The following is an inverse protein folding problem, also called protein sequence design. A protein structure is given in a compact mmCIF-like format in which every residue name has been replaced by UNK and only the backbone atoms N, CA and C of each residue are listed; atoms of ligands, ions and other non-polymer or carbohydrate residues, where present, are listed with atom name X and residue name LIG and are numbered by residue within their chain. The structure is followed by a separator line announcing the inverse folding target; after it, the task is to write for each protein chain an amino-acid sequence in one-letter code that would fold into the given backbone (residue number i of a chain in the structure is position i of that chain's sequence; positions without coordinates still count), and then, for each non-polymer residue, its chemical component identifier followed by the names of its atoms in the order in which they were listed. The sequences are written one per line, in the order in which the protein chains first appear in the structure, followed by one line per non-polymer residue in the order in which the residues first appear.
data_IF_905589186260
#
_entry.id   IF_905589186260
#
_cell.length_a   1.000
_cell.length_b   1.000
_cell.length_c   1.000
_cell.angle_alpha   90.00
_cell.angle_beta   90.00
_cell.angle_gamma   90.00
#
_symmetry.space_group_name_H-M   'P 1'
#
loop_
_entity.id
_entity.type
_entity.pdbx_description
1 polymer ?
#
# COMPACT_ATOMS: atom_id res chain seq x y z
N UNK A 1 -1.94 0.30 9.28
CA UNK A 1 -0.44 -0.80 8.33
C UNK A 1 0.22 -1.02 9.37
N UNK A 2 0.60 -2.58 9.11
CA UNK A 2 1.38 -3.23 10.20
C UNK A 2 2.36 -4.14 10.10
N UNK A 3 3.79 -4.36 10.07
CA UNK A 3 4.63 -5.40 9.54
C UNK A 3 4.93 -6.22 10.92
N UNK A 4 5.21 -7.37 10.86
CA UNK A 4 5.14 -8.75 11.62
C UNK A 4 4.54 -7.92 13.30
N UNK A 5 5.51 -8.04 13.93
CA UNK A 5 5.62 -7.42 15.10
C UNK A 5 5.89 -6.11 15.45
N UNK A 6 6.42 -5.23 14.40
CA UNK A 6 6.42 -3.99 14.60
C UNK A 6 5.75 -2.84 14.85
N UNK A 7 5.87 -2.17 16.08
CA UNK A 7 4.57 -1.58 16.76
C UNK A 7 3.93 -0.71 15.27
N UNK A 8 2.41 -0.09 15.87
CA UNK A 8 1.31 0.29 14.38
C UNK A 8 2.08 1.50 14.23
N UNK A 9 2.04 2.28 13.08
CA UNK A 9 2.55 3.41 12.20
C UNK A 9 1.21 4.13 12.04
N UNK A 10 0.99 5.37 11.90
CA UNK A 10 0.22 6.41 11.08
C UNK A 10 1.03 6.76 10.43
N UNK A 11 0.01 6.75 8.92
CA UNK A 11 0.54 7.16 7.82
C UNK A 11 -0.58 8.16 6.93
N UNK A 12 -0.38 9.38 7.40
CA UNK A 12 -1.42 10.59 6.21
C UNK A 12 -0.76 10.68 5.12
N UNK A 13 -1.79 9.50 3.62
CA UNK A 13 -1.58 9.70 2.19
C UNK A 13 -2.44 10.67 1.54
N UNK A 14 -2.88 11.75 2.13
CA UNK A 14 -3.37 12.28 1.94
C UNK A 14 -3.14 13.02 0.67
N UNK A 15 -3.66 13.66 -0.74
CA UNK A 15 -2.90 13.92 -1.73
C UNK A 15 -2.45 12.93 -2.61
N UNK A 16 -2.01 11.70 -2.15
CA UNK A 16 -2.21 10.65 -2.75
C UNK A 16 -2.96 9.94 -3.94
N UNK A 17 -2.96 9.84 -4.77
CA UNK A 17 -3.68 9.37 -6.01
C UNK A 17 -3.29 8.99 -7.40
N UNK A 18 -4.05 8.60 -8.68
CA UNK A 18 -3.68 8.46 -10.08
C UNK A 18 -4.59 8.27 -10.94
N UNK A 19 -4.06 8.74 -12.24
CA UNK A 19 -5.26 7.90 -13.15
C UNK A 19 -5.50 6.19 -13.27
N UNK A 20 -6.20 5.96 -13.39
CA UNK A 20 -6.61 4.68 -14.12
C UNK A 20 -7.48 4.30 -15.30
N UNK A 21 -6.88 3.41 -15.99
CA UNK A 21 -7.75 3.47 -17.46
C UNK A 21 -8.52 1.99 -17.30
N UNK A 22 -9.87 2.20 -18.66
CA UNK A 22 -10.83 1.33 -18.39
C UNK A 22 -9.93 0.11 -19.53
N UNK A 23 -9.67 -0.99 -19.36
CA UNK A 23 -9.36 -2.06 -20.66
C UNK A 23 -10.51 -2.21 -21.86
N UNK A 24 -10.33 -2.13 -22.66
CA UNK A 24 -11.46 -2.82 -23.84
C UNK A 24 -12.85 -3.32 -23.61
N UNK A 25 -12.22 -5.11 -22.50
CA UNK A 25 -13.38 -5.95 -22.48
C UNK A 25 -14.46 -5.89 -21.25
N UNK A 26 -15.43 -4.84 -21.15
CA UNK A 26 -15.81 -4.90 -20.04
C UNK A 26 -17.00 -6.04 -20.14
N UNK A 27 -16.63 -7.32 -19.44
CA UNK A 27 -18.04 -8.57 -19.43
C UNK A 27 -18.53 -8.34 -18.11
N UNK A 28 -20.17 -8.41 -18.50
CA UNK A 28 -20.95 -8.76 -17.03
C UNK A 28 -20.52 -7.49 -16.22
N UNK A 29 -20.61 -6.32 -16.54
CA UNK A 29 -20.26 -5.15 -15.34
C UNK A 29 -19.22 -5.13 -14.41
N UNK A 30 -17.91 -6.06 -15.09
CA UNK A 30 -16.75 -6.32 -13.88
C UNK A 30 -15.91 -5.00 -15.13
N UNK A 31 -15.64 -4.15 -14.62
CA UNK A 31 -14.44 -3.04 -14.68
C UNK A 31 -13.37 -3.84 -14.60
N UNK A 32 -12.30 -4.30 -15.75
CA UNK A 32 -10.93 -3.92 -15.42
C UNK A 32 -10.15 -2.60 -15.77
N UNK A 33 -8.94 -2.17 -14.62
CA UNK A 33 -8.67 -1.19 -14.51
C UNK A 33 -6.78 -1.21 -14.10
N UNK A 34 -6.01 -0.16 -14.97
CA UNK A 34 -5.08 -0.39 -14.47
C UNK A 34 -4.72 1.27 -14.30
N UNK A 35 -3.63 1.49 -13.38
CA UNK A 35 -2.89 2.98 -12.70
C UNK A 35 -2.10 2.71 -13.60
N UNK A 36 -1.76 4.63 -14.18
CA UNK A 36 -0.63 4.77 -14.81
C UNK A 36 0.12 5.16 -13.44
N UNK A 37 1.45 4.37 -13.47
CA UNK A 37 2.63 4.70 -12.59
C UNK A 37 3.20 6.18 -13.18
N UNK A 38 2.99 6.93 -14.05
CA UNK A 38 3.07 7.91 -14.36
C UNK A 38 2.26 9.18 -13.38
N UNK A 39 1.26 8.82 -13.48
CA UNK A 39 0.19 9.45 -12.62
C UNK A 39 -0.09 9.10 -11.23
N UNK A 40 0.26 8.10 -10.67
CA UNK A 40 0.18 7.81 -9.43
C UNK A 40 1.29 7.95 -8.68
N UNK A 41 1.10 9.09 -7.73
CA UNK A 41 2.01 9.21 -6.29
C UNK A 41 1.50 9.03 -5.17
N UNK A 42 1.95 8.82 -3.58
CA UNK A 42 1.52 9.22 -2.25
C UNK A 42 3.12 10.08 -1.83
N UNK A 43 2.46 10.39 -1.03
CA UNK A 43 3.10 11.40 -0.12
C UNK A 43 4.27 11.02 0.36
N UNK A 44 5.44 10.74 0.47
CA UNK A 44 6.53 10.32 0.84
C UNK A 44 6.23 9.94 2.43
N UNK A 45 6.86 9.03 3.06
CA UNK A 45 6.23 8.74 4.87
C UNK A 45 7.84 9.68 5.46
N UNK A 46 7.35 11.26 6.17
CA UNK A 46 8.37 12.04 6.49
C UNK A 46 7.90 12.34 8.10
N UNK A 47 8.58 12.99 8.85
CA UNK A 47 8.01 14.04 9.97
C UNK A 47 6.93 14.28 9.71
N UNK A 48 6.80 15.01 8.13
CA UNK A 48 5.45 15.73 8.31
C UNK A 48 4.08 14.83 7.99
N UNK A 49 4.28 13.31 7.65
CA UNK A 49 2.92 12.74 7.00
C UNK A 49 3.13 10.98 7.94
N UNK A 50 3.66 11.05 8.63
CA UNK A 50 4.00 9.63 9.58
C UNK A 50 4.40 10.01 11.10
N UNK A 51 3.50 9.01 11.91
CA UNK A 51 3.70 8.63 12.98
C UNK A 51 4.19 7.45 13.52
N UNK A 52 5.24 7.22 14.01
CA UNK A 52 5.41 6.23 14.95
C UNK A 52 4.87 6.03 16.31
N UNK A 53 4.61 5.16 16.55
CA UNK A 53 3.96 5.54 18.60
C UNK A 53 4.11 6.85 18.74
N UNK A 54 2.58 7.24 18.26
CA UNK A 54 2.16 8.59 17.87
C UNK A 54 3.49 9.82 17.90
N UNK A 55 4.48 10.12 18.02
CA UNK A 55 5.31 10.74 17.06
C UNK A 55 6.16 10.81 16.06
N UNK A 56 5.83 12.11 15.42
CA UNK A 56 7.05 12.43 14.08
C UNK A 56 8.07 11.04 14.00
N UNK A 57 8.30 10.59 12.52
CA UNK A 57 9.24 10.04 12.20
C UNK A 57 10.89 11.38 12.80
N UNK A 58 11.67 10.74 13.02
CA UNK A 58 12.58 11.64 13.46
C UNK A 58 13.34 12.30 12.21
N UNK A 59 13.69 13.89 12.31
CA UNK A 59 14.14 14.39 11.09
C UNK A 59 15.05 14.11 10.22
N UNK A 60 14.79 14.17 9.19
CA UNK A 60 15.91 13.49 7.74
C UNK A 60 15.11 12.20 7.15
N UNK A 61 14.38 11.47 8.30
CA UNK A 61 13.47 9.87 7.46
C UNK A 61 12.68 10.25 6.35
N UNK A 62 12.93 9.95 5.04
CA UNK A 62 12.61 9.92 4.02
C UNK A 62 12.13 8.39 3.85
N UNK A 63 10.86 7.57 3.60
CA UNK A 63 10.42 6.42 2.92
C UNK A 63 9.49 6.93 1.74
N UNK A 64 10.10 6.97 0.49
CA UNK A 64 9.80 7.08 -0.96
C UNK A 64 9.11 5.75 -1.44
N UNK A 65 7.86 5.70 -2.44
CA UNK A 65 7.60 4.43 -2.65
C UNK A 65 7.13 4.99 -4.22
N UNK A 66 7.72 3.64 -5.14
CA UNK A 66 7.75 3.82 -6.51
C UNK A 66 6.67 2.59 -6.91
N UNK A 67 5.67 3.08 -7.90
CA UNK A 67 4.36 2.13 -8.31
C UNK A 67 5.27 1.25 -9.23
N UNK A 68 5.55 -0.43 -9.09
CA UNK A 68 5.26 -0.93 -10.39
C UNK A 68 4.24 -1.37 -11.08
N UNK A 69 3.29 -1.89 -10.12
CA UNK A 69 1.75 -2.15 -10.51
C UNK A 69 0.52 -1.96 -9.77
N UNK A 70 -0.72 -1.64 -10.08
CA UNK A 70 -2.16 -1.13 -9.70
C UNK A 70 -2.78 -1.45 -10.62
N UNK A 71 -3.40 -2.53 -10.62
CA UNK A 71 -4.39 -3.06 -11.99
C UNK A 71 -5.33 -4.05 -11.01
N UNK A 72 -6.33 -4.14 -11.56
CA UNK A 72 -7.54 -5.36 -11.41
C UNK A 72 -8.80 -5.19 -11.81
N UNK A 73 -9.38 -5.43 -10.33
CA UNK A 73 -11.21 -5.65 -11.41
C UNK A 73 -11.98 -4.55 -10.32
N UNK A 74 -13.32 -4.09 -10.22
CA UNK A 74 -14.37 -3.80 -9.93
C UNK A 74 -15.49 -4.41 -10.34
N UNK A 75 -16.10 -5.20 -9.43
CA UNK A 75 -17.69 -5.49 -10.19
C UNK A 75 -18.64 -4.43 -9.92
N UNK A 76 -19.28 -4.15 -10.75
CA UNK A 76 -19.80 -2.91 -10.72
C UNK A 76 -21.61 -3.08 -10.39
N UNK A 77 -21.88 -4.48 -9.84
CA UNK A 77 -23.20 -5.00 -9.56
C UNK A 77 -22.91 -4.72 -7.45
N UNK A 78 -21.79 -5.69 -7.05
CA UNK A 78 -21.67 -6.17 -5.53
C UNK A 78 -20.84 -4.68 -5.32
N UNK A 79 -20.04 -3.72 -6.22
CA UNK A 79 -19.20 -3.16 -5.59
C UNK A 79 -17.36 -3.64 -5.25
N UNK A 80 -17.50 -4.61 -5.30
CA UNK A 80 -16.46 -5.72 -5.03
C UNK A 80 -15.30 -5.04 -5.99
N UNK A 81 -14.24 -5.07 -4.52
CA UNK A 81 -12.55 -4.66 -5.82
C UNK A 81 -11.72 -5.55 -5.67
N UNK A 82 -10.63 -5.82 -6.65
CA UNK A 82 -9.64 -6.65 -6.29
C UNK A 82 -8.46 -6.30 -7.29
N UNK A 83 -7.48 -5.39 -6.29
CA UNK A 83 -6.25 -4.82 -6.99
C UNK A 83 -5.16 -5.59 -6.57
N UNK A 84 -4.19 -6.31 -7.65
CA UNK A 84 -2.85 -6.45 -7.78
C UNK A 84 -2.04 -5.07 -7.60
N UNK A 85 -1.26 -5.21 -6.46
CA UNK A 85 -0.24 -4.60 -6.14
C UNK A 85 1.35 -4.50 -5.87
N UNK A 86 2.18 -3.96 -6.52
CA UNK A 86 3.73 -4.10 -6.40
C UNK A 86 4.07 -3.01 -6.70
N UNK A 87 5.29 -2.68 -5.82
CA UNK A 87 5.50 -1.28 -5.57
C UNK A 87 7.15 -1.64 -4.84
N UNK A 88 8.36 -0.47 -4.74
CA UNK A 88 9.28 -0.50 -4.00
C UNK A 88 9.33 0.54 -2.89
N UNK A 89 9.76 0.71 -1.96
CA UNK A 89 9.62 1.47 -0.48
C UNK A 89 11.00 1.26 -0.55
N UNK A 90 11.27 2.70 -0.94
CA UNK A 90 13.42 3.26 -0.59
C UNK A 90 12.94 4.37 0.17
N UNK A 91 13.89 3.69 1.18
CA UNK A 91 14.46 4.21 2.83
C UNK A 91 15.50 5.19 2.50
N UNK A 92 16.01 6.47 2.78
CA UNK A 92 16.81 7.51 3.10
C UNK A 92 16.88 7.68 4.26
N UNK A 93 17.88 8.83 5.20
CA UNK A 93 18.04 9.31 6.24
C UNK A 93 18.83 10.65 5.74
N UNK A 94 18.64 11.30 5.58
CA UNK A 94 19.61 12.55 5.27
C UNK A 94 19.77 12.75 3.59
N UNK A 95 20.61 13.60 2.53
CA UNK A 95 20.99 13.70 2.03
C UNK A 95 22.29 11.69 1.46
N UNK A 96 22.45 11.46 2.18
CA UNK A 96 24.05 10.63 2.01
C UNK A 96 23.29 9.14 2.51
N UNK A 97 22.76 8.44 2.93
CA UNK A 97 22.61 7.38 3.49
C UNK A 97 20.96 6.64 2.81
N UNK A 98 21.35 6.09 2.34
CA UNK A 98 20.26 5.21 1.11
C UNK A 98 20.48 3.50 1.88
N UNK A 99 19.18 2.88 1.83
CA UNK A 99 18.79 1.68 1.92
C UNK A 99 18.50 1.03 1.11
N UNK A 100 18.58 -0.28 0.70
CA UNK A 100 18.06 -1.60 0.24
C UNK A 100 16.17 -1.22 -0.17
N UNK A 101 15.86 -1.23 -1.26
CA UNK A 101 14.26 -1.19 -1.23
C UNK A 101 13.96 -2.16 -1.23
N UNK A 102 12.53 -1.90 -0.42
CA UNK A 102 11.60 -2.56 0.33
C UNK A 102 11.05 -3.37 -0.88
N UNK A 103 10.04 -4.67 -1.61
CA UNK A 103 9.17 -5.00 -2.11
C UNK A 103 8.52 -5.46 -1.70
N UNK A 104 7.19 -4.57 -2.12
CA UNK A 104 5.55 -4.82 -1.10
C UNK A 104 4.95 -5.75 -3.14
N UNK A 105 4.21 -6.97 -2.47
CA UNK A 105 3.49 -7.13 -3.68
C UNK A 105 2.32 -7.98 -2.65
N UNK A 106 1.01 -7.27 -3.24
CA UNK A 106 0.31 -8.23 -2.73
C UNK A 106 -1.21 -8.09 -3.48
N UNK A 107 -2.25 -8.82 -2.89
CA UNK A 107 -3.31 -8.54 -3.50
C UNK A 107 -4.49 -7.61 -2.69
N UNK A 108 -4.90 -6.56 -2.98
CA UNK A 108 -5.82 -6.02 -2.14
C UNK A 108 -6.92 -6.39 -2.63
N UNK A 109 -8.23 -6.08 -1.87
CA UNK A 109 -9.48 -6.73 -1.74
C UNK A 109 -10.37 -5.53 -1.20
N UNK A 110 -11.25 -5.33 -1.22
CA UNK A 110 -12.53 -5.08 -0.69
C UNK A 110 -12.98 -6.06 0.29
N UNK A 111 -13.01 -7.35 0.65
CA UNK A 111 -13.21 -8.12 1.38
C UNK A 111 -12.11 -8.50 2.59
N UNK A 112 -12.45 -9.76 3.08
CA UNK A 112 -11.44 -10.01 4.31
C UNK A 112 -10.32 -10.73 3.90
N UNK A 113 -9.25 -10.25 4.27
CA UNK A 113 -7.97 -10.85 4.46
C UNK A 113 -7.18 -11.38 5.83
N UNK A 114 -6.68 -12.36 6.03
CA UNK A 114 -6.51 -13.31 7.40
C UNK A 114 -5.49 -13.96 6.84
N UNK A 115 -4.30 -13.33 7.59
CA UNK A 115 -2.42 -14.17 7.51
C UNK A 115 -2.34 -14.63 8.64
N UNK A 116 -1.26 -14.75 9.14
CA UNK A 116 -0.43 -15.88 10.36
C UNK A 116 -0.43 -14.78 11.21
N UNK A 117 -0.47 -13.19 11.41
CA UNK A 117 -0.04 -12.85 11.96
C UNK A 117 -1.40 -11.14 12.28
N UNK A 118 -1.36 -11.52 10.93
CA UNK A 118 -2.71 -10.33 11.11
C UNK A 118 -3.78 -10.57 10.14
N UNK A 119 -4.81 -10.02 10.37
CA UNK A 119 -5.98 -9.58 9.74
C UNK A 119 -6.29 -8.80 9.02
N UNK A 120 -7.49 -8.25 8.46
CA UNK A 120 -7.97 -7.12 8.15
C UNK A 120 -9.56 -7.23 7.04
N UNK A 121 -10.73 -6.08 7.76
CA UNK A 121 -11.91 -6.00 6.82
C UNK A 121 -11.73 -5.14 5.81
N UNK A 122 -12.05 -5.15 4.24
CA UNK A 122 -11.98 -4.10 3.45
C UNK A 122 -13.60 -3.76 3.29
N UNK A 123 -13.88 -2.58 2.73
CA UNK A 123 -15.30 -2.45 2.77
C UNK A 123 -15.98 -2.32 1.00
N UNK A 124 -16.56 -2.43 0.90
CA UNK A 124 -17.08 -3.20 -1.03
C UNK A 124 -17.07 -1.25 -1.31
N UNK A 125 -17.00 -0.60 -2.91
CA UNK A 125 -17.37 0.66 -3.36
C UNK A 125 -18.22 1.02 -2.92
N UNK A 126 -19.00 2.04 -2.44
CA UNK A 126 -20.60 2.27 -1.86
C UNK A 126 -20.22 3.78 -2.89
N UNK A 127 -21.65 4.37 -2.99
CA UNK A 127 -22.50 4.65 -4.10
C UNK A 127 -21.46 6.70 -4.13
N UNK A 128 -21.03 6.66 -2.82
CA UNK A 128 -19.99 7.79 -3.00
C UNK A 128 -18.69 7.85 -3.46
N UNK A 129 -18.38 6.75 -3.93
CA UNK A 129 -17.01 6.36 -4.63
C UNK A 129 -15.97 5.85 -3.44
N UNK A 130 -16.43 5.91 -2.08
CA UNK A 130 -15.47 5.58 -1.24
C UNK A 130 -15.55 3.98 -0.79
N UNK A 131 -14.08 3.85 -0.68
CA UNK A 131 -14.02 2.25 -0.67
C UNK A 131 -12.84 2.17 0.98
N UNK A 132 -12.71 0.76 1.29
CA UNK A 132 -11.52 0.58 2.00
C UNK A 132 -10.99 -0.86 1.59
N UNK A 133 -9.84 -1.00 1.20
CA UNK A 133 -8.89 -2.08 1.05
C UNK A 133 -8.29 -2.97 1.29
N UNK A 134 -7.89 -4.30 1.68
CA UNK A 134 -7.04 -4.53 2.70
C UNK A 134 -6.19 -6.10 1.59
N UNK A 135 -5.25 -5.96 1.98
CA UNK A 135 -4.06 -6.76 1.71
C UNK A 135 -3.04 -7.37 2.98
N UNK A 136 -2.66 -8.63 2.08
CA UNK A 136 -1.51 -9.18 2.89
C UNK A 136 -0.02 -9.83 2.42
N UNK A 137 0.53 -9.23 2.60
CA UNK A 137 1.91 -8.97 1.83
C UNK A 137 3.09 -10.05 3.05
N UNK A 138 4.24 -10.86 2.21
CA UNK A 138 5.36 -11.04 3.06
C UNK A 138 6.14 -10.39 1.97
N UNK A 139 7.01 -9.49 2.99
CA UNK A 139 8.30 -8.61 2.27
C UNK A 139 9.08 -9.53 2.89
N UNK A 140 10.11 -9.72 2.00
CA UNK A 140 11.22 -10.50 2.09
C UNK A 140 12.14 -9.84 2.64
N UNK A 141 13.77 -10.52 3.01
CA UNK A 141 14.82 -10.00 2.88
C UNK A 141 15.03 -8.98 2.19
N UNK A 142 15.90 -8.35 2.53
CA UNK A 142 16.57 -7.08 1.49
C UNK A 142 18.01 -7.45 1.76
N UNK A 143 18.43 -8.30 2.49
CA UNK A 143 19.74 -8.55 2.37
C UNK A 143 20.68 -7.42 3.52
N UNK A 144 20.17 -6.69 3.76
CA UNK A 144 20.66 -5.20 4.35
C UNK A 144 20.48 -6.31 5.95
N UNK A 145 21.40 -6.37 6.68
CA UNK A 145 21.40 -7.30 8.16
C UNK A 145 21.01 -5.87 8.88
N UNK A 146 20.64 -4.52 8.86
CA UNK A 146 20.55 -4.13 9.87
C UNK A 146 19.53 -3.51 10.37
N UNK A 147 18.99 -3.33 8.49
CA UNK A 147 17.58 -3.13 8.37
C UNK A 147 16.52 -4.22 8.10
N UNK A 148 16.62 -5.65 8.03
CA UNK A 148 16.41 -6.88 8.14
C UNK A 148 15.54 -7.12 9.79
N UNK A 149 17.06 -6.66 10.39
CA UNK A 149 16.63 -6.91 12.10
C UNK A 149 15.95 -6.00 12.16
N UNK A 150 15.66 -4.51 12.09
CA UNK A 150 14.93 -3.59 12.72
C UNK A 150 13.41 -3.82 12.03
N UNK A 151 13.06 -4.22 10.90
CA UNK A 151 11.55 -4.50 10.37
C UNK A 151 11.46 -6.02 10.86
N UNK A 152 12.36 -7.05 11.19
CA UNK A 152 12.33 -8.38 11.54
C UNK A 152 11.70 -9.18 10.57
N UNK A 153 12.82 -9.47 9.57
CA UNK A 153 12.25 -9.21 8.03
C UNK A 153 12.89 -11.11 7.73
N UNK A 154 12.16 -11.75 7.10
CA UNK A 154 10.92 -11.85 5.94
C UNK A 154 9.88 -11.73 6.94
N UNK A 155 8.64 -10.64 7.03
CA UNK A 155 7.82 -10.61 7.64
C UNK A 155 6.41 -10.59 6.90
N UNK A 156 5.22 -10.94 7.88
CA UNK A 156 4.06 -10.74 6.94
C UNK A 156 3.51 -8.90 7.33
N UNK A 157 3.36 -8.26 6.62
CA UNK A 157 2.67 -6.71 6.57
C UNK A 157 0.98 -6.71 6.39
N UNK A 158 0.29 -5.97 7.17
CA UNK A 158 -0.60 -5.65 6.41
C UNK A 158 -1.16 -4.07 5.80
N UNK A 159 -1.69 -4.48 4.79
CA UNK A 159 -1.94 -3.12 4.09
C UNK A 159 -3.48 -2.70 4.29
N UNK A 160 -3.79 -1.71 4.77
CA UNK A 160 -5.19 -1.00 4.63
C UNK A 160 -5.71 0.32 3.97
N UNK A 161 -6.37 0.29 2.88
CA UNK A 161 -6.32 1.42 1.58
C UNK A 161 -7.73 2.45 2.57
N UNK A 162 -7.88 3.12 2.55
CA UNK A 162 -9.18 4.21 2.65
C UNK A 162 -8.65 5.52 1.36
N UNK A 163 -9.94 4.55 0.12
CA UNK A 163 -9.61 5.81 -0.82
C UNK A 163 -11.13 5.97 -1.34
N UNK A 164 -10.87 7.00 -2.47
CA UNK A 164 -12.13 7.15 -2.91
C UNK A 164 -12.16 7.33 -4.85
N UNK A 165 -12.92 6.44 -5.28
CA UNK A 165 -13.19 6.75 -6.80
C UNK A 165 -13.98 7.47 -6.94
N UNK A 166 -13.56 8.52 -8.31
CA UNK A 166 -14.04 9.45 -8.64
C UNK A 166 -14.76 9.38 -10.58
#
# INVERSE_FOLDING_TARGET
MVIGKYPPFSYNAYGGGGEATLLPNQKNKLLHINFSSKTFSIPPLTSKTTKFLSFPLPPGFKIEMSMEQLKGTINMNSGEVLLKFESYFLFSIGSMLKFPKLIIKTLLTSGKVKGKLHEGEGHVLQNNGKIKLVGISIIPKTGNKILDTFLGLPNEALAELRCEIK
#
